data_IF_738078849354
#
_entry.id   IF_738078849354
#
_cell.length_a   1.000
_cell.length_b   1.000
_cell.length_c   1.000
_cell.angle_alpha   90.00
_cell.angle_beta   90.00
_cell.angle_gamma   90.00
#
_symmetry.space_group_name_H-M   'P 1'
#
loop_
_entity.id
_entity.type
_entity.pdbx_description
1 polymer ?
#
# COMPACT_ATOMS: atom_id res chain seq x y z
N UNK A 1 -18.24 -17.19 9.18
CA UNK A 1 -17.12 -16.76 9.92
C UNK A 1 -16.09 -15.75 9.71
N UNK A 2 -15.96 -14.85 10.65
CA UNK A 2 -15.38 -13.27 10.72
C UNK A 2 -13.50 -13.73 10.36
N UNK A 3 -12.83 -14.44 10.82
CA UNK A 3 -11.65 -14.22 11.38
C UNK A 3 -11.06 -15.15 9.60
N UNK A 4 -11.95 -15.71 9.04
CA UNK A 4 -11.28 -16.62 7.39
C UNK A 4 -12.02 -15.45 6.77
N UNK A 5 -12.85 -14.35 6.81
CA UNK A 5 -13.35 -13.52 5.89
C UNK A 5 -12.12 -12.29 6.19
N UNK A 6 -11.34 -11.93 7.08
CA UNK A 6 -10.42 -11.36 7.00
C UNK A 6 -8.64 -12.02 6.82
N UNK A 7 -9.01 -13.11 6.68
CA UNK A 7 -7.97 -13.64 6.27
C UNK A 7 -8.33 -13.77 4.73
N UNK A 8 -9.41 -13.97 4.14
CA UNK A 8 -9.47 -13.85 2.69
C UNK A 8 -9.58 -11.82 2.16
N UNK A 9 -9.62 -11.28 2.76
CA UNK A 9 -9.94 -10.09 2.64
C UNK A 9 -7.45 -9.60 2.91
N UNK A 10 -7.21 -10.20 3.44
CA UNK A 10 -6.08 -10.23 3.89
C UNK A 10 -4.95 -10.40 2.10
N UNK A 11 -5.49 -11.74 1.54
CA UNK A 11 -4.71 -12.31 0.37
C UNK A 11 -4.75 -11.52 -0.53
N UNK A 12 -6.40 -10.74 -0.53
CA UNK A 12 -7.16 -10.37 -1.91
C UNK A 12 -6.29 -9.00 -1.70
N UNK A 13 -5.72 -8.18 -0.64
CA UNK A 13 -4.99 -7.18 -0.35
C UNK A 13 -3.78 -7.64 -1.16
N UNK A 14 -3.33 -8.55 -0.54
CA UNK A 14 -1.55 -8.94 -1.19
C UNK A 14 -1.64 -9.27 -2.92
N UNK A 15 -2.67 -10.24 -2.96
CA UNK A 15 -2.94 -10.65 -4.39
C UNK A 15 -3.68 -9.78 -5.24
N UNK A 16 -4.13 -8.11 -4.92
CA UNK A 16 -4.29 -7.18 -5.76
C UNK A 16 -5.65 -7.93 -6.64
N UNK A 17 -6.27 -8.56 -5.46
CA UNK A 17 -7.61 -9.22 -6.16
C UNK A 17 -8.54 -8.18 -6.12
N UNK A 18 -9.74 -7.15 -6.53
CA UNK A 18 -10.31 -6.36 -6.27
C UNK A 18 -11.27 -6.89 -5.80
N UNK A 19 -11.78 -8.19 -6.67
CA UNK A 19 -13.40 -8.85 -6.79
C UNK A 19 -13.17 -9.37 -5.39
N UNK A 20 -12.10 -9.92 -4.91
CA UNK A 20 -12.70 -10.68 -3.72
C UNK A 20 -12.64 -9.60 -2.27
N UNK A 21 -11.44 -8.14 -2.73
CA UNK A 21 -11.80 -7.39 -1.86
C UNK A 21 -12.99 -6.54 -1.77
N UNK A 22 -13.76 -6.52 -2.59
CA UNK A 22 -15.31 -5.89 -2.61
C UNK A 22 -15.82 -6.89 -1.80
N UNK A 23 -15.99 -7.94 -2.27
CA UNK A 23 -17.00 -9.05 -1.41
C UNK A 23 -16.53 -9.16 -0.39
N UNK A 24 -15.81 -8.81 0.22
CA UNK A 24 -15.05 -9.23 2.23
C UNK A 24 -15.52 -8.07 2.52
N UNK A 25 -15.20 -6.82 2.42
CA UNK A 25 -15.49 -5.64 2.35
C UNK A 25 -17.10 -5.71 3.16
N UNK A 26 -17.76 -6.12 1.72
CA UNK A 26 -19.78 -6.05 1.58
C UNK A 26 -19.75 -6.68 3.09
N UNK A 27 -19.09 -8.67 2.89
CA UNK A 27 -19.30 -9.50 3.97
C UNK A 27 -19.13 -8.99 5.46
N UNK A 28 -18.00 -8.42 5.57
CA UNK A 28 -17.43 -7.91 7.37
C UNK A 28 -18.32 -6.38 7.24
N UNK A 29 -18.82 -5.65 6.45
CA UNK A 29 -18.96 -4.30 7.36
C UNK A 29 -20.27 -4.59 8.21
N UNK A 30 -21.17 -5.57 8.42
CA UNK A 30 -22.35 -5.42 8.84
C UNK A 30 -21.50 -5.98 10.73
N UNK A 31 -20.84 -6.60 10.54
CA UNK A 31 -19.98 -6.65 12.07
C UNK A 31 -19.61 -5.49 13.13
N UNK A 32 -19.77 -5.04 14.25
CA UNK A 32 -19.52 -4.26 15.17
C UNK A 32 -17.63 -3.68 14.61
N UNK A 33 -17.57 -2.96 14.94
CA UNK A 33 -16.18 -2.24 15.17
C UNK A 33 -15.41 -2.75 16.43
N UNK A 34 -16.38 -2.99 17.15
CA UNK A 34 -15.56 -3.20 18.65
C UNK A 34 -15.55 -4.85 18.66
N UNK A 35 -14.68 -5.13 18.49
CA UNK A 35 -14.49 -6.97 18.56
C UNK A 35 -13.18 -6.95 19.75
N UNK A 36 -13.68 -7.91 20.65
CA UNK A 36 -13.15 -8.24 21.48
C UNK A 36 -12.47 -9.67 21.30
N UNK A 37 -11.33 -9.51 21.14
CA UNK A 37 -10.10 -9.21 22.01
C UNK A 37 -9.55 -7.96 20.76
N UNK A 38 -8.54 -7.29 21.40
CA UNK A 38 -7.89 -6.04 20.47
C UNK A 38 -7.23 -6.18 19.62
N UNK A 39 -6.56 -7.00 19.54
CA UNK A 39 -5.27 -7.79 17.63
C UNK A 39 -6.27 -7.89 17.37
N UNK A 40 -7.08 -8.52 17.39
CA UNK A 40 -8.34 -8.57 16.54
C UNK A 40 -8.70 -7.51 15.59
N UNK A 41 -9.40 -6.96 16.72
CA UNK A 41 -10.07 -5.60 15.69
C UNK A 41 -8.74 -4.70 15.22
N UNK A 42 -7.66 -4.78 15.65
CA UNK A 42 -6.28 -3.88 14.92
C UNK A 42 -5.97 -4.65 13.41
N UNK A 43 -6.56 -6.06 14.02
CA UNK A 43 -5.91 -7.29 12.49
C UNK A 43 -6.97 -6.63 11.38
N UNK A 44 -8.52 -6.47 11.60
CA UNK A 44 -9.35 -6.23 10.85
C UNK A 44 -9.18 -4.42 10.46
N UNK A 45 -9.32 -3.98 11.29
CA UNK A 45 -9.17 -2.38 10.65
C UNK A 45 -7.92 -2.37 9.56
N UNK A 46 -7.11 -3.12 9.96
CA UNK A 46 -5.34 -2.88 9.00
C UNK A 46 -6.46 -3.27 7.50
N UNK A 47 -6.69 -4.50 7.22
CA UNK A 47 -7.39 -5.02 6.37
C UNK A 47 -8.23 -4.18 5.54
N UNK A 48 -9.49 -4.12 6.27
CA UNK A 48 -10.70 -3.04 5.87
C UNK A 48 -10.26 -1.96 5.75
N UNK A 49 -8.98 -1.19 5.67
CA UNK A 49 -8.90 0.01 5.87
C UNK A 49 -7.77 0.02 4.39
N UNK A 50 -6.53 -0.65 4.49
CA UNK A 50 -5.89 -1.46 3.24
C UNK A 50 -6.50 -1.68 1.85
N UNK A 51 -7.50 -2.31 1.71
CA UNK A 51 -8.66 -3.13 0.91
C UNK A 51 -9.37 -1.43 0.03
N UNK A 52 -9.68 -0.91 1.36
CA UNK A 52 -10.94 0.49 0.62
C UNK A 52 -10.15 0.90 0.13
N UNK A 53 -8.67 1.74 0.82
CA UNK A 53 -7.88 2.78 -0.14
C UNK A 53 -7.55 2.22 -1.46
N UNK A 54 -7.12 1.01 -1.35
CA UNK A 54 -6.54 0.40 -2.95
C UNK A 54 -7.67 0.33 -3.79
N UNK A 55 -9.01 0.08 -3.15
CA UNK A 55 -9.92 0.20 -3.93
C UNK A 55 -10.43 1.44 -4.64
N UNK A 56 -10.39 2.58 -3.52
CA UNK A 56 -10.59 4.03 -4.25
C UNK A 56 -9.35 4.53 -4.75
N UNK A 57 -8.33 4.55 -5.12
CA UNK A 57 -7.43 4.65 -5.74
C UNK A 57 -7.57 4.17 -7.50
N UNK A 58 -8.35 3.38 -6.99
CA UNK A 58 -8.91 2.66 -8.64
C UNK A 58 -10.21 2.82 -8.91
N UNK A 59 -11.18 3.51 -8.29
CA UNK A 59 -12.38 4.15 -8.85
C UNK A 59 -12.51 5.38 -9.85
N UNK A 60 -11.40 6.05 -8.92
CA UNK A 60 -10.77 7.49 -9.50
C UNK A 60 -10.36 7.57 -10.95
N UNK A 61 -9.74 6.62 -11.07
CA UNK A 61 -9.28 6.29 -12.31
C UNK A 61 -9.76 5.77 -13.51
N UNK A 62 -11.08 5.09 -13.07
CA UNK A 62 -11.80 4.62 -14.18
C UNK A 62 -12.50 5.83 -15.01
N UNK A 63 -13.00 6.85 -14.58
CA UNK A 63 -13.64 8.06 -15.04
C UNK A 63 -15.17 7.22 -15.70
N UNK A 64 -15.32 6.18 -16.04
CA UNK A 64 -16.60 5.31 -16.51
C UNK A 64 -16.98 4.37 -15.88
N UNK A 65 -18.80 4.46 -16.05
CA UNK A 65 -19.56 3.60 -15.42
C UNK A 65 -18.94 2.50 -15.08
N UNK A 66 -18.85 2.15 -13.75
CA UNK A 66 -18.31 0.44 -13.46
C UNK A 66 -18.89 -0.73 -13.94
N UNK A 67 -18.40 -1.17 -14.70
CA UNK A 67 -19.36 -2.65 -14.98
C UNK A 67 -20.09 -3.11 -13.95
N UNK A 68 -21.39 -3.27 -14.25
CA UNK A 68 -22.62 -3.73 -13.11
C UNK A 68 -22.50 -4.91 -12.89
N UNK A 69 -21.17 -5.52 -12.89
CA UNK A 69 -20.76 -7.52 -13.15
C UNK A 69 -20.13 -7.66 -11.91
N UNK A 70 -20.01 -6.92 -10.47
CA UNK A 70 -18.82 -6.96 -9.33
C UNK A 70 -19.82 -6.78 -7.55
N UNK A 71 -20.98 -6.15 -8.32
CA UNK A 71 -21.78 -6.02 -7.10
C UNK A 71 -22.76 -7.57 -7.14
N UNK A 72 -22.36 -8.23 -5.63
CA UNK A 72 -23.10 -9.10 -5.24
C UNK A 72 -24.89 -8.81 -5.73
N UNK A 73 -25.72 -9.93 -6.48
CA UNK A 73 -26.90 -9.63 -6.71
C UNK A 73 -27.84 -8.94 -5.79
N UNK A 74 -28.14 -7.55 -5.91
CA UNK A 74 -29.01 -6.66 -4.91
C UNK A 74 -28.32 -5.93 -4.19
N UNK A 75 -26.76 -5.36 -4.54
CA UNK A 75 -26.07 -4.07 -3.92
C UNK A 75 -25.98 -3.11 -4.49
N UNK A 76 -26.59 -2.17 -4.67
CA UNK A 76 -26.26 -0.93 -5.32
C UNK A 76 -25.19 0.10 -5.66
N UNK A 77 -24.61 0.32 -6.76
CA UNK A 77 -23.34 1.29 -6.55
C UNK A 77 -23.36 2.26 -5.49
N UNK A 78 -24.48 3.02 -5.19
CA UNK A 78 -23.96 3.90 -4.01
C UNK A 78 -23.58 3.15 -2.63
N UNK A 79 -24.62 2.46 -2.21
CA UNK A 79 -23.87 1.22 -1.27
C UNK A 79 -22.57 1.08 -0.76
N UNK A 80 -22.08 0.46 -2.26
CA UNK A 80 -20.73 -0.09 -2.38
C UNK A 80 -19.39 1.38 -2.22
N UNK A 81 -20.06 1.92 -2.81
CA UNK A 81 -19.32 3.65 -2.49
C UNK A 81 -19.03 4.09 -1.31
N UNK A 82 -20.37 4.11 -0.26
CA UNK A 82 -20.27 4.08 0.93
C UNK A 82 -19.88 3.41 1.82
N UNK A 83 -19.21 2.35 1.52
CA UNK A 83 -18.74 0.90 2.13
C UNK A 83 -16.64 1.31 2.17
N UNK A 84 -16.31 1.46 0.75
CA UNK A 84 -15.27 1.50 0.74
C UNK A 84 -15.22 2.99 1.42
N UNK A 85 -15.68 4.37 1.23
CA UNK A 85 -15.28 5.64 1.93
C UNK A 85 -15.55 5.56 3.60
N UNK A 86 -16.10 4.62 3.85
CA UNK A 86 -16.61 4.43 5.69
C UNK A 86 -14.91 3.68 6.10
N UNK A 87 -14.60 2.65 5.55
CA UNK A 87 -13.73 2.14 5.94
C UNK A 87 -12.30 2.51 5.62
N UNK A 88 -12.30 3.22 4.89
CA UNK A 88 -10.58 4.29 4.40
C UNK A 88 -10.79 5.09 5.62
N UNK A 89 -11.66 5.56 5.86
CA UNK A 89 -11.80 6.89 7.07
C UNK A 89 -12.00 6.17 8.32
N UNK A 90 -12.68 4.98 8.70
CA UNK A 90 -12.67 5.16 9.89
C UNK A 90 -10.96 3.63 9.92
N UNK A 91 -10.69 3.15 9.20
CA UNK A 91 -9.27 2.88 9.59
C UNK A 91 -8.36 4.12 9.93
N UNK A 92 -8.23 4.99 9.14
CA UNK A 92 -7.51 6.53 9.56
C UNK A 92 -7.22 6.71 10.62
N UNK A 93 -8.56 7.17 10.88
CA UNK A 93 -8.64 7.58 12.32
C UNK A 93 -8.31 7.19 13.56
N UNK A 94 -8.69 5.50 13.11
CA UNK A 94 -8.26 4.39 14.14
C UNK A 94 -6.63 4.72 14.40
N UNK A 95 -6.36 4.20 13.51
CA UNK A 95 -4.78 4.17 13.73
C UNK A 95 -3.39 5.40 13.77
N UNK A 96 -4.39 6.57 13.38
CA UNK A 96 -4.34 8.14 13.68
C UNK A 96 -3.71 7.96 15.35
N UNK A 97 -4.96 7.49 16.02
CA UNK A 97 -5.81 8.10 17.57
C UNK A 97 -4.62 7.04 18.13
N UNK A 98 -4.80 5.87 17.67
CA UNK A 98 -3.61 4.90 18.43
C UNK A 98 -2.00 4.89 18.69
N UNK A 99 -1.34 5.86 17.76
CA UNK A 99 -0.52 5.81 16.64
C UNK A 99 -0.32 7.26 17.97
N UNK A 100 -1.09 8.61 18.08
CA UNK A 100 -0.84 9.41 18.99
C UNK A 100 -0.73 8.85 20.24
N UNK A 101 -1.89 7.73 20.81
CA UNK A 101 -1.20 7.14 22.04
C UNK A 101 -0.07 6.40 21.74
N UNK A 102 0.93 6.66 21.05
CA UNK A 102 2.36 6.17 21.04
C UNK A 102 2.24 4.16 21.12
N UNK A 103 0.80 3.94 20.43
CA UNK A 103 1.06 2.14 19.94
C UNK A 103 1.89 1.86 19.01
N UNK A 104 3.46 1.13 19.28
CA UNK A 104 4.13 0.83 18.54
C UNK A 104 3.56 -0.02 17.30
N UNK A 105 2.74 -0.94 17.41
CA UNK A 105 2.34 -1.44 16.03
C UNK A 105 1.10 -0.67 15.33
N UNK A 106 0.94 0.47 15.68
CA UNK A 106 -0.59 1.67 15.02
C UNK A 106 0.28 2.30 14.15
N UNK A 107 1.33 2.88 14.26
CA UNK A 107 2.24 3.40 13.65
C UNK A 107 2.45 3.12 12.49
N UNK A 108 3.30 2.25 12.09
CA UNK A 108 3.47 1.54 10.83
C UNK A 108 2.41 1.07 9.79
N UNK A 109 1.07 0.80 10.39
CA UNK A 109 -0.14 0.77 9.63
C UNK A 109 -0.71 2.41 9.28
N UNK A 110 -0.53 3.07 10.32
CA UNK A 110 -1.28 4.56 9.86
C UNK A 110 -0.40 4.85 8.76
N UNK A 111 0.96 4.63 8.71
CA UNK A 111 1.71 5.28 7.77
C UNK A 111 1.57 4.71 6.17
N UNK A 112 1.28 3.42 6.55
CA UNK A 112 0.87 2.29 5.01
C UNK A 112 -0.70 2.96 4.18
N UNK A 113 -1.37 3.42 5.41
CA UNK A 113 -2.73 4.16 5.00
C UNK A 113 -2.77 5.16 4.56
N UNK A 114 -1.69 5.96 5.20
CA UNK A 114 -1.81 7.39 4.87
C UNK A 114 -1.29 7.46 3.28
N UNK A 115 0.18 6.58 3.41
CA UNK A 115 0.53 6.72 1.58
C UNK A 115 -0.40 6.12 0.82
N UNK A 116 -1.13 5.34 1.22
CA UNK A 116 -2.74 4.86 0.19
C UNK A 116 -3.73 5.93 -0.29
N UNK A 117 -4.06 6.86 0.87
CA UNK A 117 -4.83 7.84 1.00
C UNK A 117 -4.03 9.23 -0.13
N UNK A 118 -2.98 9.55 0.50
CA UNK A 118 -2.39 10.75 -0.24
C UNK A 118 -1.01 10.24 -1.50
N UNK A 119 -1.24 9.54 -2.43
CA UNK A 119 -0.22 8.36 -2.73
C UNK A 119 1.01 9.72 -3.15
N UNK A 120 2.13 9.39 -3.01
CA UNK A 120 2.73 10.23 -2.88
C UNK A 120 4.54 9.41 -3.03
N UNK A 121 5.40 9.82 -3.70
CA UNK A 121 6.91 8.90 -3.66
C UNK A 121 7.40 8.97 -1.89
N UNK A 122 7.31 10.02 -1.72
CA UNK A 122 7.96 10.35 -0.54
C UNK A 122 6.65 9.76 0.88
N UNK A 123 5.53 9.79 0.24
CA UNK A 123 4.90 9.12 1.67
C UNK A 123 4.66 7.50 1.40
N UNK A 124 5.02 6.99 0.13
CA UNK A 124 5.30 5.62 0.40
C UNK A 124 6.82 5.37 0.56
N UNK A 125 8.16 6.16 0.89
CA UNK A 125 9.50 5.94 1.59
C UNK A 125 8.73 6.27 2.57
N UNK A 126 8.44 6.51 3.56
CA UNK A 126 8.14 6.96 4.81
C UNK A 126 7.30 5.87 5.29
N UNK A 127 5.90 5.06 4.70
CA UNK A 127 5.44 3.88 5.20
C UNK A 127 7.07 3.03 4.91
N UNK A 128 7.22 2.76 4.24
CA UNK A 128 8.70 1.50 3.96
C UNK A 128 9.50 1.67 4.67
N UNK A 129 9.77 2.92 5.29
CA UNK A 129 10.88 3.09 6.39
C UNK A 129 10.25 2.62 7.32
N UNK A 130 9.02 3.42 8.06
CA UNK A 130 7.98 2.72 9.14
C UNK A 130 7.82 1.37 9.16
N UNK A 131 7.46 0.75 8.50
CA UNK A 131 7.24 -1.23 8.36
C UNK A 131 8.59 -1.97 8.56
N UNK A 132 9.67 -1.15 7.87
CA UNK A 132 11.36 -1.84 7.99
C UNK A 132 11.68 -1.59 9.28
N UNK A 133 11.59 -0.74 10.28
CA UNK A 133 11.95 -0.54 11.62
C UNK A 133 11.15 -1.33 12.47
N UNK A 134 10.25 -1.43 12.49
CA UNK A 134 9.38 -2.98 13.17
C UNK A 134 9.12 -3.92 12.71
N UNK A 135 9.90 -4.18 11.64
CA UNK A 135 10.42 -5.58 10.94
C UNK A 135 8.74 -6.14 9.86
N UNK A 136 8.10 -5.83 9.78
CA UNK A 136 6.76 -5.34 9.08
C UNK A 136 7.02 -6.05 7.92
N UNK A 137 7.85 -6.86 7.43
CA UNK A 137 8.45 -7.23 5.89
C UNK A 137 7.07 -7.47 5.10
N UNK A 138 5.68 -8.42 5.25
CA UNK A 138 4.77 -8.13 4.25
C UNK A 138 4.56 -7.03 3.97
N UNK A 139 4.17 -6.12 5.02
CA UNK A 139 3.28 -4.82 4.06
C UNK A 139 4.50 -3.90 3.67
N UNK A 140 5.68 -4.05 4.16
CA UNK A 140 7.16 -3.43 2.94
C UNK A 140 7.05 -3.83 1.78
N UNK A 141 7.05 -5.19 1.47
CA UNK A 141 6.67 -5.61 0.43
C UNK A 141 5.59 -5.07 -0.43
N UNK A 142 4.22 -5.14 0.39
CA UNK A 142 3.05 -4.28 -0.36
C UNK A 142 3.24 -3.02 -0.62
N UNK A 143 3.89 -1.88 0.22
CA UNK A 143 4.13 -0.61 0.50
C UNK A 143 5.31 -0.47 -1.05
N UNK A 144 6.39 -1.02 -1.20
CA UNK A 144 6.86 -1.19 -2.37
C UNK A 144 6.35 -1.70 -3.94
N UNK A 145 5.75 -2.00 -3.73
CA UNK A 145 4.71 -2.67 -4.72
C UNK A 145 4.16 -1.51 -5.28
N UNK A 146 2.87 -0.70 -4.13
CA UNK A 146 2.14 0.21 -4.67
C UNK A 146 2.95 1.42 -4.91
N UNK A 147 3.99 2.24 -4.08
CA UNK A 147 4.74 2.53 -5.23
C UNK A 147 5.29 2.43 -6.33
N UNK A 148 5.56 1.15 -6.82
CA UNK A 148 6.30 0.87 -8.14
C UNK A 148 5.37 1.21 -8.77
N UNK A 149 3.93 0.42 -8.78
CA UNK A 149 2.83 0.51 -9.33
C UNK A 149 2.22 1.98 -10.21
N UNK A 150 2.18 2.90 -8.73
CA UNK A 150 2.03 4.20 -8.70
C UNK A 150 2.68 5.09 -9.56
N UNK A 151 4.04 5.05 -9.73
CA UNK A 151 5.05 5.44 -10.80
C UNK A 151 4.97 5.55 -11.70
N UNK A 152 4.64 3.67 -12.27
CA UNK A 152 4.35 3.34 -13.21
C UNK A 152 3.21 4.19 -14.18
N UNK A 153 1.70 4.06 -13.42
CA UNK A 153 0.63 5.15 -13.82
C UNK A 153 0.86 6.09 -13.72
N UNK A 154 1.69 7.26 -13.39
CA UNK A 154 1.78 8.68 -13.24
C UNK A 154 2.84 8.61 -14.47
N UNK A 155 3.66 7.51 -14.76
CA UNK A 155 4.20 7.91 -16.44
C UNK A 155 3.08 7.45 -17.50
N UNK A 156 2.27 7.24 -17.53
CA UNK A 156 1.45 6.74 -18.15
C UNK A 156 0.40 7.77 -18.41
N UNK A 157 0.24 8.27 -17.33
CA UNK A 157 -0.63 9.60 -17.06
C UNK A 157 -0.23 10.68 -18.32
N UNK A 158 0.94 10.96 -17.65
CA UNK A 158 1.93 11.83 -18.66
C UNK A 158 2.80 12.02 -19.74
N UNK A 159 2.09 10.65 -20.70
CA UNK A 159 2.88 10.34 -21.57
C UNK A 159 2.01 11.10 -23.08
N UNK A 160 1.82 12.21 -22.62
CA UNK A 160 1.05 13.54 -23.36
C UNK A 160 2.26 13.51 -24.99
N UNK A 161 2.10 14.41 -26.01
CA UNK A 161 3.01 14.53 -27.04
C UNK A 161 4.79 14.27 -26.68
N UNK A 162 5.46 13.24 -26.59
CA UNK A 162 6.98 13.47 -25.96
C UNK A 162 7.95 14.54 -26.62
N UNK A 163 8.62 15.28 -25.26
CA UNK A 163 9.17 16.48 -25.58
C UNK A 163 10.27 15.63 -25.08
N UNK A 164 10.45 15.39 -24.23
CA UNK A 164 11.88 14.85 -23.63
C UNK A 164 12.14 13.54 -23.14
N UNK A 165 12.98 12.77 -23.84
CA UNK A 165 13.12 11.39 -23.66
C UNK A 165 13.38 10.74 -22.14
N UNK A 166 14.61 11.54 -21.64
CA UNK A 166 15.20 11.49 -20.33
C UNK A 166 14.13 11.05 -19.37
N UNK A 167 13.44 12.00 -18.67
CA UNK A 167 12.62 11.82 -17.54
C UNK A 167 12.13 10.86 -17.51
N UNK A 168 11.36 10.56 -18.40
CA UNK A 168 10.67 9.02 -18.39
C UNK A 168 11.45 7.94 -18.10
N UNK A 169 12.50 7.82 -18.70
CA UNK A 169 13.64 6.19 -18.44
C UNK A 169 13.51 6.29 -16.77
N UNK A 170 13.89 7.14 -16.36
CA UNK A 170 14.48 7.87 -14.54
C UNK A 170 13.08 7.27 -13.82
N UNK A 171 11.83 7.62 -14.23
CA UNK A 171 10.61 6.99 -13.25
C UNK A 171 10.49 5.77 -13.62
N UNK A 172 10.62 4.90 -14.85
CA UNK A 172 10.51 3.73 -15.05
C UNK A 172 11.87 2.81 -14.18
N UNK A 173 12.55 3.83 -14.37
CA UNK A 173 13.88 2.83 -13.37
C UNK A 173 13.32 2.94 -11.64
N UNK A 174 13.48 3.99 -11.71
CA UNK A 174 12.61 3.72 -9.73
C UNK A 174 11.58 2.89 -9.61
N UNK A 175 10.49 2.83 -10.51
CA UNK A 175 9.97 2.03 -10.31
C UNK A 175 9.97 0.50 -10.39
N UNK A 176 11.04 0.36 -11.75
CA UNK A 176 11.20 -0.99 -11.27
C UNK A 176 12.34 -1.65 -10.18
N UNK A 177 13.08 -0.64 -9.16
CA UNK A 177 13.51 -0.62 -8.10
C UNK A 177 12.85 -1.22 -7.05
N UNK A 178 11.64 -0.58 -6.77
CA UNK A 178 10.59 -0.36 -5.86
C UNK A 178 10.04 -2.17 -6.05
N UNK A 179 10.04 -2.67 -7.48
CA UNK A 179 9.03 -3.58 -7.98
C UNK A 179 9.90 -4.91 -7.43
N UNK A 180 11.22 -4.51 -7.57
CA UNK A 180 12.61 -5.80 -7.42
C UNK A 180 12.58 -5.77 -6.07
N UNK A 181 12.56 -4.75 -4.96
CA UNK A 181 12.80 -4.85 -3.41
C UNK A 181 11.30 -5.50 -2.85
N UNK A 182 10.05 -5.22 -4.17
CA UNK A 182 8.69 -5.97 -3.10
C UNK A 182 8.98 -7.23 -3.88
N UNK A 183 9.29 -7.34 -4.87
CA UNK A 183 9.63 -9.00 -5.45
C UNK A 183 10.61 -9.87 -3.93
N UNK A 184 11.25 -9.13 -4.13
CA UNK A 184 12.43 -9.90 -2.53
C UNK A 184 11.65 -10.34 -1.37
N UNK A 185 10.94 -8.98 -0.95
CA UNK A 185 10.27 -9.28 0.14
C UNK A 185 9.40 -10.01 0.41
N UNK A 186 8.89 -10.22 -0.92
CA UNK A 186 7.31 -11.55 -1.02
C UNK A 186 7.98 -12.53 -1.05
N UNK A 187 9.46 -12.90 -1.29
CA UNK A 187 10.35 -14.08 -1.43
C UNK A 187 11.06 -14.05 0.03
N UNK A 188 10.97 -13.48 0.49
CA UNK A 188 11.86 -13.79 2.03
C UNK A 188 10.88 -13.79 2.95
N UNK A 189 9.30 -13.41 2.42
CA UNK A 189 8.24 -13.20 3.58
C UNK A 189 7.73 -14.85 3.74
N UNK A 190 8.01 -15.64 2.34
CA UNK A 190 7.23 -17.06 1.70
C UNK A 190 5.76 -16.96 0.47
N UNK A 191 5.97 -16.04 0.41
CA UNK A 191 4.81 -15.65 -0.53
C UNK A 191 5.25 -16.06 -2.15
N UNK A 192 5.72 -17.41 -2.17
CA UNK A 192 5.80 -17.45 -3.60
C UNK A 192 4.89 -17.38 -4.71
N UNK A 193 3.78 -17.51 -4.63
CA UNK A 193 2.48 -17.36 -5.77
C UNK A 193 2.72 -15.57 -5.84
N UNK A 194 2.92 -14.87 -4.83
CA UNK A 194 2.60 -13.38 -4.87
C UNK A 194 4.08 -13.30 -6.25
N UNK A 195 5.09 -13.80 -5.59
CA UNK A 195 6.57 -13.75 -6.35
C UNK A 195 6.10 -13.90 -7.93
N UNK A 196 5.77 -15.28 -8.11
CA UNK A 196 5.58 -15.60 -9.77
C UNK A 196 4.29 -15.04 -10.22
N UNK A 197 3.39 -14.52 -9.66
CA UNK A 197 2.12 -13.79 -10.13
C UNK A 197 3.27 -12.30 -10.58
N UNK A 198 3.99 -11.84 -9.72
CA UNK A 198 4.57 -10.53 -10.13
C UNK A 198 5.52 -10.71 -11.73
N UNK A 199 6.60 -11.99 -11.03
CA UNK A 199 7.54 -12.07 -12.38
C UNK A 199 6.86 -12.22 -13.46
N UNK A 200 5.48 -13.38 -13.90
CA UNK A 200 4.83 -13.14 -15.01
C UNK A 200 4.23 -12.21 -15.45
N UNK A 201 3.93 -11.36 -14.40
CA UNK A 201 3.21 -9.75 -15.16
C UNK A 201 4.04 -8.60 -15.88
N UNK A 202 5.30 -8.67 -15.00
CA UNK A 202 6.38 -7.91 -15.16
C UNK A 202 8.08 -8.81 -15.63
N UNK A 203 7.84 -8.95 -17.07
CA UNK A 203 8.85 -9.64 -17.29
C UNK A 203 10.46 -9.44 -16.83
N UNK A 204 10.62 -7.68 -16.44
CA UNK A 204 11.83 -7.40 -16.58
C UNK A 204 12.28 -7.61 -14.78
N UNK A 205 11.14 -8.40 -14.04
CA UNK A 205 11.18 -9.14 -12.67
C UNK A 205 12.12 -10.17 -12.48
N UNK A 206 12.35 -10.87 -13.90
CA UNK A 206 12.38 -12.88 -14.04
C UNK A 206 14.08 -12.51 -13.23
N UNK A 207 13.96 -12.99 -12.09
CA UNK A 207 15.29 -13.09 -11.53
C UNK A 207 15.80 -12.22 -10.97
N UNK A 208 14.81 -11.60 -10.52
CA UNK A 208 15.53 -10.30 -9.51
C UNK A 208 16.01 -10.67 -8.06
N UNK A 209 15.66 -12.17 -7.93
CA UNK A 209 16.16 -12.43 -6.69
C UNK A 209 17.18 -13.18 -6.73
N UNK A 210 18.13 -12.61 -7.54
CA UNK A 210 20.00 -13.33 -7.42
C UNK A 210 20.61 -12.33 -6.87
N UNK A 211 20.11 -11.23 -6.50
CA UNK A 211 20.89 -10.14 -5.46
C UNK A 211 19.98 -10.00 -4.09
N UNK A 212 20.34 -9.82 -2.88
CA UNK A 212 19.54 -9.34 -2.42
C UNK A 212 19.63 -7.89 -2.36
N UNK A 213 18.78 -7.11 -2.25
CA UNK A 213 19.00 -5.14 -2.35
C UNK A 213 19.80 -4.98 -1.56
N UNK A 214 20.74 -4.29 -1.64
CA UNK A 214 21.75 -3.91 -0.44
C UNK A 214 20.83 -3.10 0.76
N UNK A 215 20.78 -4.04 2.18
CA UNK A 215 19.59 -4.13 3.06
C UNK A 215 18.58 -2.95 2.97
N UNK A 216 17.43 -2.89 2.25
CA UNK A 216 16.66 -1.96 2.06
C UNK A 216 16.67 -0.90 3.12
N UNK A 217 16.92 -0.63 4.19
CA UNK A 217 17.63 -0.19 5.54
C UNK A 217 18.49 0.95 5.14
N UNK A 218 19.59 0.00 4.99
CA UNK A 218 20.67 0.47 4.23
C UNK A 218 20.82 1.78 3.00
N UNK A 219 20.00 0.91 2.17
CA UNK A 219 19.97 1.77 0.44
C UNK A 219 19.23 3.18 0.58
N UNK A 220 17.63 3.08 1.77
CA UNK A 220 17.11 4.57 1.36
C UNK A 220 18.00 5.38 2.23
N UNK A 221 18.81 4.81 3.70
CA UNK A 221 19.19 5.76 3.74
C UNK A 221 20.57 6.97 2.81
N UNK A 222 20.73 6.15 1.75
CA UNK A 222 22.09 6.79 0.57
C UNK A 222 20.83 7.53 -0.20
N UNK A 223 19.74 6.76 -0.62
CA UNK A 223 19.19 7.20 -1.41
C UNK A 223 18.90 9.13 -1.67
N UNK A 224 18.21 9.45 -0.03
CA UNK A 224 18.09 10.69 0.18
C UNK A 224 19.24 11.40 0.03
N UNK A 225 20.61 10.69 0.27
CA UNK A 225 21.94 11.49 0.67
C UNK A 225 22.82 11.91 -0.92
N UNK A 226 22.55 10.93 -1.84
CA UNK A 226 22.22 11.02 -2.93
C UNK A 226 21.95 12.29 -4.11
N UNK A 227 20.63 12.32 -3.52
CA UNK A 227 19.68 13.48 -4.55
C UNK A 227 19.96 14.74 -3.55
N UNK A 228 20.72 15.25 -2.59
CA UNK A 228 20.73 16.32 -2.03
C UNK A 228 19.84 16.93 -1.44
N UNK A 229 18.84 16.08 -0.58
CA UNK A 229 17.50 17.04 0.15
C UNK A 229 18.35 16.82 2.02
N UNK A 230 18.84 17.83 1.48
CA UNK A 230 19.41 17.96 3.04
C UNK A 230 18.24 18.43 3.67
N UNK A 231 17.69 17.28 4.68
CA UNK A 231 16.71 18.03 5.99
C UNK A 231 17.63 19.31 6.70
N UNK A 232 17.09 20.50 6.67
CA UNK A 232 17.67 21.37 7.70
C UNK A 232 17.07 20.71 9.00
N UNK A 233 17.91 20.38 9.90
CA UNK A 233 17.40 20.46 11.23
C UNK A 233 17.26 21.58 11.84
N UNK A 234 15.95 21.68 12.24
CA UNK A 234 15.68 23.36 13.45
C UNK A 234 16.53 22.77 14.62
N UNK A 235 17.55 23.78 14.77
CA UNK A 235 18.58 24.52 15.57
C UNK A 235 17.32 25.17 16.23
N UNK A 236 16.80 23.90 17.33
CA UNK A 236 16.59 24.88 19.05
C UNK A 236 17.30 25.91 19.28
N UNK A 237 17.48 27.06 19.55
CA UNK A 237 17.75 28.19 19.91
C UNK A 237 17.01 28.15 21.23
N UNK A 238 17.19 27.46 22.32
CA UNK A 238 16.65 27.59 23.60
C UNK A 238 17.51 29.15 24.03
N UNK A 239 16.64 30.23 23.80
CA UNK A 239 17.06 31.38 24.50
C UNK A 239 16.74 31.69 26.02
N UNK A 240 17.29 31.56 27.06
CA UNK A 240 17.04 31.72 28.46
C UNK A 240 16.15 33.28 29.12
#
# INVERSE_FOLDING_TARGET
NRDIGIIRLQLAVYFDDEEAMEQQLERLDPYPVFDPPFPRQQWRMTYMGLAALILSMKTEKRGVKRRESCTLPGFGKKQYDDIVTKWADTSLKFFEKLSSFGSPNAQPIYACLKALDKPSQSAFDEAIETVGTFGLLNLGALMNERCGLWILEQQQKSQGPVVDGGANLQQANLATEYLKVAVWCYHDWGAMNKVRQLESRYNFLTGAMREKPPSALSSMRRQAAMLGVSRSAPTSTMSG
#
